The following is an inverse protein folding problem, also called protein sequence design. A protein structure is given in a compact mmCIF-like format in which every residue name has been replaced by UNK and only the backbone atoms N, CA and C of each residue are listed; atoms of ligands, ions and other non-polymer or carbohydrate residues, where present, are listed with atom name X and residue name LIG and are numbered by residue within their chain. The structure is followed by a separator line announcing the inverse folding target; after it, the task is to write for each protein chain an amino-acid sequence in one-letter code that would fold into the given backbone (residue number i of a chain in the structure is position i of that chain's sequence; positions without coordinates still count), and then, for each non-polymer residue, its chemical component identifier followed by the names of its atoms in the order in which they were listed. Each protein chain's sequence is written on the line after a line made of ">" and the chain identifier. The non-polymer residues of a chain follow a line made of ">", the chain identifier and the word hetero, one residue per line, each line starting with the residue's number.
data_IF_953069525978
#
_entry.id   IF_953069525978
#
_cell.length_a   1.000
_cell.length_b   1.000
_cell.length_c   1.000
_cell.angle_alpha   90.00
_cell.angle_beta   90.00
_cell.angle_gamma   90.00
#
_symmetry.space_group_name_H-M   'P 1'
#
loop_
_entity.id
_entity.type
_entity.pdbx_description
1 polymer ?
#
# COMPACT_ATOMS: atom_id res chain seq x y z
N UNK A 1 2.99 22.34 41.63
CA UNK A 1 1.15 21.81 42.97
C UNK A 1 1.23 20.68 42.96
N UNK A 2 1.29 20.23 44.27
CA UNK A 2 1.50 18.51 44.57
C UNK A 2 0.12 18.31 44.93
N UNK A 3 -0.53 17.13 44.18
CA UNK A 3 -1.80 17.00 44.42
C UNK A 3 -1.66 15.32 45.55
N UNK A 4 -2.32 15.77 46.58
CA UNK A 4 -2.36 14.55 48.06
C UNK A 4 -3.14 13.59 47.69
N UNK A 5 -2.82 12.45 47.70
CA UNK A 5 -3.21 11.09 47.92
C UNK A 5 -4.34 11.16 49.15
N UNK A 6 -5.54 10.83 49.06
CA UNK A 6 -6.15 10.96 50.40
C UNK A 6 -6.34 9.59 50.50
N UNK A 7 -5.73 8.74 51.52
CA UNK A 7 -6.27 7.51 52.49
C UNK A 7 -6.74 7.68 53.45
N UNK A 8 -8.29 7.29 53.11
CA UNK A 8 -9.15 7.13 54.17
C UNK A 8 -9.32 5.35 55.07
N UNK A 9 -8.77 5.26 56.22
CA UNK A 9 -8.22 4.19 56.91
C UNK A 9 -9.79 4.10 57.77
N UNK A 10 -10.73 2.93 57.44
CA UNK A 10 -11.37 2.19 58.46
C UNK A 10 -10.77 1.19 58.88
N UNK A 11 -10.95 1.18 60.42
CA UNK A 11 -10.80 0.13 61.41
C UNK A 11 -11.92 -0.99 61.35
N UNK A 12 -11.86 -1.68 61.29
CA UNK A 12 -12.63 -2.84 61.96
C UNK A 12 -12.38 -4.12 61.84
N UNK A 13 -12.05 -4.65 63.41
CA UNK A 13 -11.39 -6.22 63.65
C UNK A 13 -12.22 -7.26 63.31
N UNK A 14 -11.86 -8.45 62.53
CA UNK A 14 -12.40 -9.49 62.10
C UNK A 14 -11.43 -10.41 61.64
N UNK A 15 -11.07 -11.51 62.98
CA UNK A 15 -9.95 -12.51 62.27
C UNK A 15 -10.67 -13.26 61.29
N UNK A 16 -9.74 -13.56 60.03
CA UNK A 16 -10.13 -15.12 59.05
C UNK A 16 -8.85 -15.15 58.46
N UNK A 17 -9.04 -16.10 59.03
CA UNK A 17 -7.57 -17.43 58.31
C UNK A 17 -6.87 -16.66 57.16
N UNK A 18 -5.64 -16.78 56.95
CA UNK A 18 -4.69 -16.54 55.60
C UNK A 18 -5.46 -17.57 54.60
N UNK A 19 -5.68 -17.38 53.38
CA UNK A 19 -5.55 -17.40 51.96
C UNK A 19 -4.85 -16.03 50.76
N UNK A 20 -3.46 -16.42 51.43
CA UNK A 20 -2.84 -15.58 49.92
C UNK A 20 -3.86 -15.85 48.47
N UNK A 21 -4.60 -15.57 48.12
CA UNK A 21 -4.50 -15.41 46.53
C UNK A 21 -3.70 -14.56 46.18
N UNK A 22 -2.75 -15.36 45.57
CA UNK A 22 -1.65 -14.59 44.77
C UNK A 22 -2.19 -14.13 43.12
N UNK A 23 -1.89 -12.63 42.89
CA UNK A 23 -2.74 -12.38 42.22
C UNK A 23 -2.16 -13.20 40.71
N UNK A 24 -2.99 -13.73 39.51
CA UNK A 24 -2.20 -14.16 38.59
C UNK A 24 -1.41 -12.91 37.99
N UNK A 25 0.13 -13.61 38.01
CA UNK A 25 0.71 -12.38 37.09
C UNK A 25 0.14 -11.85 35.47
N UNK A 26 -0.04 -10.84 35.29
CA UNK A 26 -0.51 -10.08 34.45
C UNK A 26 0.71 -11.06 33.31
N UNK A 27 0.65 -11.77 32.60
CA UNK A 27 1.09 -12.26 31.36
C UNK A 27 1.78 -11.02 30.65
N UNK A 28 2.95 -10.31 30.23
CA UNK A 28 2.83 -9.72 29.64
C UNK A 28 3.17 -10.24 28.31
N UNK A 29 1.95 -9.17 27.39
CA UNK A 29 1.44 -9.81 25.79
C UNK A 29 3.20 -9.71 25.13
N UNK A 30 3.44 -10.69 24.68
CA UNK A 30 4.37 -10.47 23.77
C UNK A 30 5.15 -9.31 23.16
N UNK A 31 5.96 -8.78 23.21
CA UNK A 31 6.25 -7.19 22.25
C UNK A 31 6.10 -7.85 21.20
N UNK A 32 5.33 -7.12 20.19
CA UNK A 32 5.04 -7.20 18.95
C UNK A 32 6.60 -7.74 18.47
N UNK A 33 6.28 -8.66 17.57
CA UNK A 33 7.50 -9.23 16.96
C UNK A 33 7.89 -8.01 15.62
N UNK A 34 8.37 -6.94 15.79
CA UNK A 34 8.96 -6.32 15.00
C UNK A 34 9.77 -7.73 14.33
N UNK A 35 9.71 -7.33 13.10
CA UNK A 35 10.40 -8.12 12.41
C UNK A 35 11.54 -7.16 11.78
N UNK A 36 12.69 -7.29 12.79
CA UNK A 36 13.92 -6.46 11.98
C UNK A 36 14.42 -7.32 10.90
N UNK A 37 14.04 -6.94 9.67
CA UNK A 37 14.11 -7.33 8.19
C UNK A 37 15.65 -6.59 8.26
N UNK A 38 16.91 -7.43 9.46
CA UNK A 38 18.27 -6.94 9.30
C UNK A 38 18.87 -8.29 8.30
N UNK A 39 18.13 -7.64 7.04
CA UNK A 39 19.07 -8.37 6.02
C UNK A 39 20.38 -7.91 5.79
N UNK A 40 21.30 -8.41 6.52
CA UNK A 40 22.37 -7.73 6.88
C UNK A 40 23.70 -7.76 5.44
N UNK A 41 23.47 -6.60 4.93
CA UNK A 41 24.42 -6.76 3.75
C UNK A 41 25.92 -7.88 3.76
N UNK A 42 26.21 -8.21 3.03
CA UNK A 42 27.55 -9.08 4.14
C UNK A 42 28.84 -8.24 3.75
N UNK A 43 29.26 -8.43 4.79
CA UNK A 43 30.33 -7.11 4.98
C UNK A 43 31.50 -7.16 3.55
N UNK A 44 31.92 -7.92 2.73
CA UNK A 44 32.35 -8.10 1.95
C UNK A 44 31.83 -7.40 0.15
N UNK A 45 30.22 -7.50 0.39
CA UNK A 45 29.56 -6.46 -0.35
C UNK A 45 29.62 -5.20 -0.22
N UNK A 46 29.55 -5.09 1.54
CA UNK A 46 29.36 -3.87 1.80
C UNK A 46 30.51 -3.10 1.57
N UNK A 47 32.04 -3.36 1.95
CA UNK A 47 33.18 -3.08 1.30
C UNK A 47 33.81 -3.37 0.26
N UNK A 48 32.78 -3.57 -0.73
CA UNK A 48 33.17 -3.83 -2.11
C UNK A 48 32.30 -1.65 -2.85
N UNK A 49 31.36 -1.65 -1.94
CA UNK A 49 30.53 -0.22 -2.10
C UNK A 49 30.69 1.11 -1.48
N UNK A 50 31.71 0.87 -0.33
CA UNK A 50 32.22 1.86 0.46
C UNK A 50 32.24 3.13 -0.04
N UNK A 51 31.81 3.77 0.74
CA UNK A 51 31.83 5.23 -0.10
C UNK A 51 30.53 5.48 -1.45
N UNK A 52 30.06 4.50 -1.78
CA UNK A 52 29.12 4.79 -3.14
C UNK A 52 27.98 4.09 -2.50
N UNK A 53 27.65 3.98 -1.24
CA UNK A 53 26.32 3.81 -0.99
C UNK A 53 25.63 4.64 -0.26
N UNK A 54 24.74 5.42 -1.06
CA UNK A 54 23.37 5.79 0.14
C UNK A 54 22.07 5.03 0.44
N UNK A 55 22.44 5.41 2.08
CA UNK A 55 20.91 4.60 2.91
C UNK A 55 19.89 5.61 2.61
N UNK A 56 18.78 5.04 1.97
CA UNK A 56 17.76 5.57 1.96
C UNK A 56 16.77 5.42 3.27
N UNK A 57 16.43 6.57 4.39
CA UNK A 57 15.85 5.95 5.41
C UNK A 57 14.51 5.57 5.53
N UNK A 58 14.21 5.25 4.08
CA UNK A 58 12.50 4.75 4.24
C UNK A 58 12.46 3.60 3.74
N UNK A 59 11.38 3.35 4.81
CA UNK A 59 10.75 1.38 4.63
C UNK A 59 10.30 1.77 3.52
N UNK A 60 10.16 1.25 2.73
CA UNK A 60 9.62 0.23 1.60
C UNK A 60 8.61 -1.21 1.70
N UNK A 61 7.02 -0.78 1.85
CA UNK A 61 6.00 -2.24 1.71
C UNK A 61 5.91 -1.89 0.90
N UNK A 62 5.22 -3.69 0.42
CA UNK A 62 4.22 -3.71 -0.71
C UNK A 62 2.38 -3.43 0.09
N UNK A 63 1.40 -2.99 -0.21
CA UNK A 63 -0.28 -2.93 -0.64
C UNK A 63 -0.65 -3.66 -1.61
N UNK A 64 -1.39 -4.62 -1.09
CA UNK A 64 -2.62 -5.05 -2.14
C UNK A 64 -3.25 -4.13 -2.44
N UNK A 65 -4.13 -3.88 -3.15
CA UNK A 65 -5.53 -3.39 -3.11
C UNK A 65 -6.79 -4.00 -2.28
N UNK A 66 -7.62 -3.12 -2.16
CA UNK A 66 -8.43 -3.97 -0.90
C UNK A 66 -9.68 -3.93 -1.68
N UNK A 67 -10.00 -3.37 -2.84
CA UNK A 67 -11.02 -3.96 -3.70
C UNK A 67 -11.05 -2.85 -5.21
N UNK A 68 -11.69 -3.66 -5.70
CA UNK A 68 -12.34 -3.09 -7.50
C UNK A 68 -12.70 -2.09 -7.10
N UNK A 69 -13.03 -1.16 -7.17
CA UNK A 69 -14.06 -0.42 -7.58
C UNK A 69 -14.95 0.37 -8.98
N UNK A 70 -14.29 0.08 -10.08
CA UNK A 70 -14.51 0.17 -10.64
C UNK A 70 -14.01 -0.88 -12.39
N UNK A 71 -14.72 -0.91 -13.14
CA UNK A 71 -13.55 -1.43 -14.24
C UNK A 71 -14.58 -0.85 -16.09
N UNK A 72 -14.06 -1.08 -16.64
CA UNK A 72 -15.00 -0.61 -17.99
C UNK A 72 -15.34 -2.07 -18.08
N UNK A 73 -16.89 -1.87 -19.02
CA UNK A 73 -17.93 -2.38 -19.65
C UNK A 73 -16.79 -3.73 -20.45
N UNK A 74 -17.31 -4.99 -20.41
CA UNK A 74 -16.71 -5.98 -21.61
C UNK A 74 -17.79 -5.69 -22.76
N UNK A 75 -16.63 -5.82 -23.73
CA UNK A 75 -17.68 -5.55 -25.32
C UNK A 75 -16.54 -5.93 -26.35
N UNK A 76 -17.14 -6.26 -27.77
CA UNK A 76 -16.26 -6.43 -28.51
C UNK A 76 -14.75 -5.68 -28.80
N UNK A 77 -14.83 -4.35 -28.47
CA UNK A 77 -13.51 -3.69 -28.20
C UNK A 77 -13.19 -3.29 -27.24
N UNK A 78 -13.18 -4.02 -25.97
CA UNK A 78 -12.35 -4.11 -24.58
C UNK A 78 -13.13 -4.97 -23.43
N UNK A 79 -12.25 -5.67 -22.72
CA UNK A 79 -12.68 -6.87 -22.07
C UNK A 79 -11.74 -6.38 -20.64
N UNK A 80 -12.11 -6.74 -19.44
CA UNK A 80 -11.40 -7.47 -18.45
C UNK A 80 -12.04 -8.14 -17.56
N UNK A 81 -11.12 -9.05 -17.51
CA UNK A 81 -11.53 -10.47 -17.30
C UNK A 81 -10.79 -10.54 -16.21
N UNK A 82 -11.71 -11.70 -14.96
CA UNK A 82 -10.48 -12.22 -13.57
C UNK A 82 -9.77 -10.63 -12.73
N UNK A 83 -10.59 -9.62 -12.65
CA UNK A 83 -9.72 -8.36 -12.13
C UNK A 83 -9.82 -8.90 -10.17
N UNK A 84 -10.50 -9.91 -9.61
CA UNK A 84 -10.53 -10.26 -8.57
C UNK A 84 -8.90 -11.12 -7.82
N UNK A 85 -8.15 -11.36 -9.09
CA UNK A 85 -6.96 -12.01 -8.90
C UNK A 85 -5.85 -10.88 -8.45
N UNK A 86 -6.56 -9.79 -9.05
CA UNK A 86 -5.78 -8.52 -8.16
C UNK A 86 -6.17 -8.17 -7.26
N UNK A 87 -6.57 -8.43 -5.87
CA UNK A 87 -7.07 -8.24 -4.64
C UNK A 87 -6.14 -9.54 -3.62
N UNK A 88 -5.31 -10.53 -4.61
CA UNK A 88 -4.83 -11.95 -3.95
C UNK A 88 -3.88 -11.06 -3.69
N UNK A 89 -3.04 -11.62 -2.49
CA UNK A 89 -1.65 -11.22 -1.90
C UNK A 89 -0.59 -12.21 -2.63
N UNK A 90 0.24 -12.11 -3.08
CA UNK A 90 1.22 -12.50 -3.88
C UNK A 90 2.58 -12.38 -3.45
N UNK A 91 3.19 -13.75 -4.20
CA UNK A 91 4.89 -13.40 -3.94
C UNK A 91 5.68 -12.18 -4.56
N UNK A 92 4.77 -11.65 -5.30
CA UNK A 92 5.58 -10.36 -6.66
C UNK A 92 6.71 -11.03 -7.64
N UNK A 93 6.31 -12.62 -7.62
CA UNK A 93 7.94 -13.43 -8.50
C UNK A 93 6.52 -13.54 -9.76
N UNK A 94 7.19 -13.08 -10.86
CA UNK A 94 6.50 -13.31 -12.05
C UNK A 94 6.88 -14.77 -13.10
N UNK A 95 6.41 -15.11 -13.52
CA UNK A 95 6.25 -16.53 -14.70
C UNK A 95 5.10 -16.52 -15.59
N UNK A 96 5.95 -17.42 -16.60
CA UNK A 96 4.86 -17.23 -17.83
C UNK A 96 4.00 -18.42 -17.73
N UNK A 97 4.23 -19.41 -16.32
CA UNK A 97 3.08 -20.58 -16.30
C UNK A 97 2.26 -19.91 -15.04
N UNK A 98 2.03 -18.42 -15.05
CA UNK A 98 1.08 -17.65 -13.51
C UNK A 98 -0.39 -18.28 -13.91
N UNK A 99 -0.88 -18.81 -12.82
CA UNK A 99 -2.14 -19.70 -13.11
C UNK A 99 -3.35 -18.76 -12.91
N UNK A 100 -3.16 -17.67 -12.36
CA UNK A 100 -4.22 -16.85 -11.99
C UNK A 100 -3.65 -15.26 -12.35
N UNK A 101 -4.37 -14.46 -13.48
CA UNK A 101 -4.05 -12.97 -13.72
C UNK A 101 -5.54 -12.60 -14.07
N UNK A 102 -5.05 -11.00 -14.05
CA UNK A 102 -6.44 -10.13 -14.59
C UNK A 102 -6.10 -9.52 -15.91
N UNK A 103 -6.98 -10.11 -16.80
CA UNK A 103 -6.22 -9.77 -18.34
C UNK A 103 -7.46 -8.49 -18.84
N UNK A 104 -6.70 -7.90 -19.10
CA UNK A 104 -6.89 -6.49 -19.97
C UNK A 104 -6.46 -6.59 -21.47
N UNK A 105 -8.09 -6.40 -22.32
CA UNK A 105 -7.76 -6.56 -23.35
C UNK A 105 -8.16 -5.47 -24.44
N UNK A 106 -7.37 -5.02 -24.94
CA UNK A 106 -8.05 -3.33 -26.04
C UNK A 106 -8.15 -4.02 -27.63
N UNK A 107 -9.35 -4.53 -28.28
CA UNK A 107 -9.98 -4.35 -29.45
C UNK A 107 -10.61 -2.88 -30.52
N UNK A 108 -9.78 -1.93 -29.62
CA UNK A 108 -10.70 -0.54 -29.95
C UNK A 108 -10.68 0.29 -29.03
N UNK A 109 -10.94 0.47 -28.36
CA UNK A 109 -11.45 1.14 -26.75
C UNK A 109 -10.08 0.46 -25.50
N UNK A 110 -9.65 1.40 -24.44
CA UNK A 110 -8.72 0.99 -23.34
C UNK A 110 -9.50 0.39 -22.85
N UNK A 111 -8.67 -1.05 -22.16
CA UNK A 111 -9.52 -1.54 -21.02
C UNK A 111 -8.98 -0.82 -19.74
N UNK A 112 -9.94 -0.43 -18.59
CA UNK A 112 -9.59 0.23 -17.80
C UNK A 112 -10.09 -0.67 -16.66
N UNK A 113 -9.21 -0.43 -15.18
CA UNK A 113 -9.85 -0.72 -14.23
C UNK A 113 -9.35 0.37 -13.23
N UNK A 114 -9.93 0.69 -12.04
CA UNK A 114 -9.61 1.24 -10.87
C UNK A 114 -9.62 0.81 -9.38
N UNK A 115 -8.73 0.99 -8.67
CA UNK A 115 -8.59 -0.22 -7.43
C UNK A 115 -8.29 0.66 -6.58
N UNK A 116 -8.96 0.63 -5.26
CA UNK A 116 -9.01 1.37 -3.95
C UNK A 116 -7.81 0.80 -3.12
N UNK A 117 -6.81 1.27 -2.47
CA UNK A 117 -6.08 0.72 -1.40
C UNK A 117 -6.34 0.54 -0.31
N UNK A 118 -7.66 1.49 -0.03
CA UNK A 118 -8.25 1.20 1.57
C UNK A 118 -7.80 2.73 2.21
N UNK A 119 -6.92 3.29 1.62
CA UNK A 119 -6.27 3.89 3.10
C UNK A 119 -5.05 5.37 2.04
N UNK A 120 -5.03 6.39 2.10
CA UNK A 120 -4.03 7.08 1.47
C UNK A 120 -2.55 6.64 1.87
N UNK A 121 -1.94 6.52 0.74
CA UNK A 121 -0.34 6.14 0.99
C UNK A 121 0.71 7.18 0.11
N UNK A 122 1.49 6.99 0.18
CA UNK A 122 2.76 8.12 -0.31
C UNK A 122 3.68 7.16 -0.75
N UNK A 123 4.00 7.13 -2.37
CA UNK A 123 4.60 6.32 -3.24
C UNK A 123 4.24 5.70 -4.37
N UNK A 124 4.23 4.81 -5.05
CA UNK A 124 4.02 4.31 -6.35
C UNK A 124 3.41 3.64 -6.24
N UNK A 125 2.86 2.71 -7.53
CA UNK A 125 2.59 1.11 -7.87
C UNK A 125 3.75 0.71 -8.19
N UNK A 126 3.38 -1.09 -8.54
CA UNK A 126 4.10 -2.03 -9.20
C UNK A 126 3.23 -2.47 -9.63
N UNK A 127 3.51 -2.53 -11.11
CA UNK A 127 2.59 -3.54 -11.78
C UNK A 127 3.55 -4.81 -12.45
N UNK A 128 2.53 -6.15 -12.00
CA UNK A 128 3.60 -7.16 -12.32
C UNK A 128 2.74 -7.48 -13.68
N UNK A 129 3.56 -8.35 -14.65
CA UNK A 129 3.21 -8.68 -15.89
C UNK A 129 3.72 -9.96 -16.24
N UNK A 130 2.78 -11.14 -16.50
CA UNK A 130 3.18 -12.34 -16.77
C UNK A 130 2.75 -12.90 -18.19
N UNK A 131 2.48 -11.53 -19.20
CA UNK A 131 2.24 -11.66 -20.46
C UNK A 131 1.52 -10.72 -21.13
N UNK A 132 1.93 -10.34 -22.48
CA UNK A 132 1.01 -9.56 -23.52
C UNK A 132 0.76 -10.53 -24.72
N UNK A 133 -0.08 -10.00 -25.40
CA UNK A 133 -0.60 -10.61 -26.49
C UNK A 133 0.78 -10.83 -27.88
N UNK A 134 1.56 -10.01 -28.04
CA UNK A 134 2.83 -9.66 -28.68
C UNK A 134 4.00 -10.01 -28.47
N UNK A 135 4.20 -10.41 -27.24
CA UNK A 135 5.73 -10.59 -26.37
C UNK A 135 6.37 -9.53 -26.29
N UNK A 136 5.61 -8.45 -26.58
CA UNK A 136 6.04 -6.81 -26.26
C UNK A 136 5.48 -6.41 -25.41
N UNK A 137 6.67 -5.43 -25.12
CA UNK A 137 5.82 -4.52 -24.23
C UNK A 137 4.70 -3.81 -24.71
N UNK A 138 3.67 -3.45 -23.84
CA UNK A 138 2.97 -3.00 -23.97
C UNK A 138 2.01 -1.60 -23.40
N UNK A 139 2.03 0.02 -24.08
CA UNK A 139 1.46 0.98 -23.36
C UNK A 139 0.50 1.10 -22.41
N UNK A 140 0.37 1.71 -21.32
CA UNK A 140 -0.27 1.45 -20.14
C UNK A 140 -0.44 3.10 -19.81
N UNK A 141 -1.85 3.76 -19.05
CA UNK A 141 -1.66 4.99 -18.86
C UNK A 141 -2.42 4.90 -17.43
N UNK A 142 -1.39 5.36 -16.68
CA UNK A 142 -1.95 4.89 -14.99
C UNK A 142 -2.20 6.75 -14.45
N UNK A 143 -3.22 6.59 -13.78
CA UNK A 143 -3.83 8.02 -12.90
C UNK A 143 -3.70 7.33 -11.52
N UNK A 144 -3.41 8.42 -10.56
CA UNK A 144 -3.19 8.42 -9.52
C UNK A 144 -4.08 9.17 -8.44
N UNK A 145 -5.55 9.21 -7.41
CA UNK A 145 -5.61 10.02 -6.88
C UNK A 145 -6.35 9.72 -5.38
N UNK A 146 -6.77 10.93 -4.93
CA UNK A 146 -6.94 10.52 -3.28
C UNK A 146 -8.15 10.23 -3.31
N UNK A 147 -9.30 10.73 -4.05
CA UNK A 147 -10.44 10.24 -4.61
C UNK A 147 -10.95 9.41 -5.84
N UNK A 148 -11.94 8.81 -6.11
CA UNK A 148 -12.31 8.35 -6.94
C UNK A 148 -12.45 9.49 -8.06
N UNK A 149 -12.54 10.74 -8.01
CA UNK A 149 -13.23 11.46 -9.00
C UNK A 149 -11.80 12.02 -9.37
N UNK A 150 -10.42 12.43 -8.67
CA UNK A 150 -9.38 12.62 -8.90
C UNK A 150 -8.62 11.63 -10.30
N UNK A 151 -9.13 10.40 -9.52
CA UNK A 151 -8.90 9.06 -10.33
C UNK A 151 -9.24 8.92 -11.65
N UNK A 152 -10.09 9.33 -11.84
CA UNK A 152 -11.23 8.96 -12.98
C UNK A 152 -10.80 10.19 -13.54
N UNK A 153 -10.34 11.46 -13.43
CA UNK A 153 -10.22 12.72 -14.42
C UNK A 153 -9.40 12.57 -15.04
N UNK A 154 -9.14 13.26 -15.95
CA UNK A 154 -8.35 13.70 -17.28
C UNK A 154 -7.45 14.87 -16.99
N UNK A 155 -6.35 14.51 -16.44
CA UNK A 155 -5.75 15.96 -16.17
C UNK A 155 -4.33 15.95 -17.28
N UNK A 156 -3.85 15.10 -18.25
CA UNK A 156 -2.61 14.81 -19.06
C UNK A 156 -3.02 16.24 -19.91
N UNK A 157 -2.68 17.45 -20.37
CA UNK A 157 -2.62 18.18 -20.84
C UNK A 157 -3.61 19.13 -20.71
N UNK A 158 -4.42 18.82 -19.72
CA UNK A 158 -5.50 19.84 -19.27
C UNK A 158 -5.00 21.50 -19.09
N UNK A 159 -5.90 22.51 -19.42
CA UNK A 159 -5.68 23.75 -18.86
C UNK A 159 -5.70 23.44 -17.36
N UNK A 160 -4.77 24.26 -16.32
CA UNK A 160 -4.97 24.60 -14.85
C UNK A 160 -3.96 22.76 -14.37
N UNK A 161 -3.78 21.91 -15.00
CA UNK A 161 -2.65 21.31 -14.28
C UNK A 161 -2.00 21.36 -13.87
N UNK A 162 -1.38 21.81 -12.33
CA UNK A 162 0.29 21.61 -11.64
C UNK A 162 0.79 20.93 -11.88
N UNK A 163 1.92 20.82 -11.93
CA UNK A 163 3.24 20.25 -11.74
C UNK A 163 2.55 18.77 -10.66
N UNK A 164 1.96 18.63 -9.59
CA UNK A 164 1.37 18.02 -8.62
C UNK A 164 0.35 16.96 -9.61
N UNK A 165 -0.60 17.40 -10.39
CA UNK A 165 -1.24 16.21 -11.16
C UNK A 165 -0.52 15.81 -12.29
N UNK A 166 0.52 16.59 -12.37
CA UNK A 166 1.29 16.10 -13.65
C UNK A 166 1.61 14.50 -13.44
N UNK A 167 2.42 14.66 -12.00
CA UNK A 167 2.72 13.54 -11.65
C UNK A 167 2.19 11.96 -11.44
N UNK A 168 0.52 12.40 -11.73
CA UNK A 168 -0.98 11.63 -11.07
C UNK A 168 -1.27 11.14 -12.23
N UNK A 169 -0.67 11.71 -13.58
CA UNK A 169 -1.52 10.88 -14.71
C UNK A 169 -0.11 10.61 -15.75
N UNK A 170 0.35 9.66 -15.58
CA UNK A 170 1.33 9.09 -16.77
C UNK A 170 1.02 8.04 -17.55
N UNK A 171 1.75 7.78 -18.62
CA UNK A 171 1.70 6.78 -19.46
C UNK A 171 3.16 5.77 -19.28
N UNK A 172 3.61 4.70 -19.52
CA UNK A 172 4.57 4.15 -19.33
C UNK A 172 4.68 2.74 -20.16
N UNK A 173 5.54 2.02 -20.46
CA UNK A 173 5.49 1.11 -20.90
C UNK A 173 5.25 -0.59 -19.85
N UNK A 174 5.04 -1.07 -19.85
CA UNK A 174 5.01 -2.33 -19.06
C UNK A 174 5.68 -3.60 -19.39
N UNK A 175 6.69 -4.32 -19.66
CA UNK A 175 7.39 -5.70 -19.87
C UNK A 175 6.41 -6.69 -20.46
N UNK A 176 6.58 -7.10 -21.16
CA UNK A 176 6.02 -8.16 -21.81
C UNK A 176 5.69 -9.69 -20.54
N UNK A 177 6.82 -9.79 -19.99
CA UNK A 177 7.07 -10.96 -18.81
C UNK A 177 7.84 -9.89 -17.56
N UNK A 178 7.71 -9.35 -16.67
CA UNK A 178 8.59 -8.99 -15.61
C UNK A 178 7.31 -7.35 -14.76
N UNK A 179 8.20 -6.61 -14.09
CA UNK A 179 7.69 -5.42 -13.18
C UNK A 179 7.59 -4.44 -13.96
N UNK A 180 7.09 -3.38 -13.99
CA UNK A 180 7.04 -2.35 -14.33
C UNK A 180 6.96 -1.54 -12.89
N UNK A 181 7.42 -0.18 -12.58
CA UNK A 181 6.84 0.49 -11.26
C UNK A 181 6.65 2.02 -11.78
N UNK A 182 5.98 2.59 -11.36
CA UNK A 182 5.20 4.57 -11.76
C UNK A 182 5.01 5.02 -10.54
N UNK A 183 5.16 6.16 -10.57
CA UNK A 183 4.68 7.05 -9.58
C UNK A 183 5.29 7.48 -8.16
N UNK A 184 5.62 8.75 -7.49
CA UNK A 184 5.58 8.95 -6.55
C UNK A 184 4.79 10.08 -5.69
N UNK A 185 3.66 10.25 -5.61
CA UNK A 185 2.61 10.97 -5.19
C UNK A 185 1.94 10.07 -3.66
N UNK A 186 1.04 10.97 -3.15
CA UNK A 186 0.19 10.90 -2.43
C UNK A 186 -1.16 9.78 -2.93
N UNK A 187 -1.73 9.02 -2.79
CA UNK A 187 -3.08 8.45 -3.33
C UNK A 187 -3.50 7.58 -2.33
N UNK A 188 -4.91 7.00 -3.01
CA UNK A 188 -5.70 6.14 -2.59
C UNK A 188 -5.72 5.23 -3.66
N UNK A 189 -6.58 5.68 -4.90
CA UNK A 189 -6.83 5.31 -5.92
C UNK A 189 -6.08 5.45 -7.17
N UNK A 190 -5.93 4.09 -7.94
CA UNK A 190 -5.24 4.23 -8.73
C UNK A 190 -6.25 3.70 -10.08
N UNK A 191 -6.00 3.97 -10.99
CA UNK A 191 -6.59 3.75 -12.38
C UNK A 191 -5.74 3.40 -13.67
N UNK A 192 -5.87 2.24 -14.22
CA UNK A 192 -4.92 1.44 -15.09
C UNK A 192 -5.92 1.71 -16.40
N UNK A 193 -5.67 2.19 -17.57
CA UNK A 193 -5.97 1.95 -18.68
C UNK A 193 -4.92 1.47 -19.75
N UNK A 194 -5.18 -0.48 -20.15
CA UNK A 194 -4.10 -0.55 -21.16
C UNK A 194 -4.66 0.63 -22.53
N UNK A 195 -3.60 0.97 -22.71
CA UNK A 195 -4.20 2.26 -24.31
C UNK A 195 -3.29 1.42 -25.54
N UNK A 196 -2.34 0.87 -25.55
CA UNK A 196 -1.82 -0.01 -26.63
C UNK A 196 -2.92 -0.77 -27.37
N UNK A 197 -3.06 -0.20 -28.47
CA UNK A 197 -4.53 -0.98 -29.14
C UNK A 197 -4.54 -2.29 -30.01
N UNK A 198 -4.90 -2.97 -30.09
CA UNK A 198 -5.25 -4.20 -30.40
C UNK A 198 -3.94 -5.27 -29.63
N UNK A 199 -4.02 -4.88 -28.47
CA UNK A 199 -3.12 -5.45 -27.52
C UNK A 199 -3.74 -6.47 -26.15
N UNK A 200 -2.95 -7.15 -25.28
CA UNK A 200 -3.87 -7.97 -24.14
C UNK A 200 -2.31 -7.47 -23.02
N UNK A 201 -3.00 -7.28 -21.52
CA UNK A 201 -1.90 -7.27 -20.45
C UNK A 201 -2.32 -8.42 -19.46
N UNK A 202 -1.96 -9.29 -19.55
CA UNK A 202 -2.13 -10.04 -17.99
C UNK A 202 -1.35 -9.63 -16.72
N UNK A 203 -2.02 -8.86 -16.11
CA UNK A 203 -1.64 -8.57 -14.94
C UNK A 203 -1.38 -9.94 -13.82
N UNK A 204 -0.61 -10.54 -13.23
CA UNK A 204 -0.69 -11.01 -12.24
C UNK A 204 -0.65 -10.69 -10.64
N UNK A 205 -0.45 -9.67 -10.60
CA UNK A 205 -0.46 -8.29 -9.78
C UNK A 205 -0.49 -6.74 -9.96
N UNK A 206 -0.75 -5.91 -9.28
CA UNK A 206 -0.99 -5.01 -9.11
C UNK A 206 -0.56 -4.01 -7.63
N UNK A 207 0.19 -3.98 -6.88
CA UNK A 207 0.53 -3.25 -5.71
C UNK A 207 0.84 -2.35 -5.54
N UNK A 208 0.39 -1.42 -4.41
CA UNK A 208 1.56 -0.08 -3.88
C UNK A 208 2.70 -0.21 -3.00
N UNK A 209 3.36 0.31 -4.11
CA UNK A 209 4.98 0.82 -3.65
C UNK A 209 4.82 1.65 -2.13
N UNK A 210 4.81 1.10 -0.56
CA UNK A 210 4.34 2.23 0.20
C UNK A 210 5.91 2.81 0.82
N UNK A 211 5.55 4.30 0.84
CA UNK A 211 7.24 4.59 1.54
C UNK A 211 7.28 5.68 2.43
N UNK A 212 7.37 4.83 3.50
CA UNK A 212 7.33 6.19 4.77
C UNK A 212 8.68 5.83 5.94
N UNK A 213 8.81 6.67 6.21
CA UNK A 213 9.47 7.13 7.53
C UNK A 213 9.24 6.41 8.89
N UNK A 214 10.03 5.27 9.31
CA UNK A 214 9.91 4.62 10.52
C UNK A 214 10.49 5.11 11.50
N UNK A 215 9.76 6.03 12.32
CA UNK A 215 9.92 7.24 13.53
C UNK A 215 9.23 6.91 14.36
N UNK A 216 10.41 6.73 15.34
CA UNK A 216 9.46 6.53 16.93
C UNK A 216 8.55 7.25 17.46
N UNK A 217 7.32 7.09 17.55
CA UNK A 217 6.36 8.05 18.52
C UNK A 217 6.35 7.75 19.59
N UNK A 218 7.79 9.64 19.88
CA UNK A 218 7.92 10.25 21.39
C UNK A 218 6.38 11.01 21.99
N UNK A 219 5.17 11.20 21.35
CA UNK A 219 4.51 11.53 22.57
C UNK A 219 3.07 10.53 21.98
N UNK A 220 2.37 10.71 22.60
CA UNK A 220 1.21 9.91 23.07
C UNK A 220 -0.21 11.18 23.26
N UNK A 221 -0.91 10.94 22.56
CA UNK A 221 -2.86 11.30 22.84
C UNK A 221 -3.46 10.65 23.44
N UNK A 222 -4.33 11.01 24.27
CA UNK A 222 -5.70 9.91 24.51
C UNK A 222 -7.17 10.58 25.51
N UNK A 223 -7.88 10.83 24.41
CA UNK A 223 -9.05 11.56 25.64
C UNK A 223 -10.49 10.78 25.34
N UNK A 224 -11.30 11.11 26.66
CA UNK A 224 -12.44 10.68 26.38
C UNK A 224 -13.01 10.48 24.91
N UNK A 225 -13.12 11.53 24.01
CA UNK A 225 -13.44 11.68 22.37
C UNK A 225 -12.74 10.62 21.63
N UNK A 226 -13.49 9.72 21.36
CA UNK A 226 -12.49 8.46 20.32
C UNK A 226 -12.63 9.62 18.75
N UNK A 227 -13.49 10.45 18.46
CA UNK A 227 -12.96 11.15 17.59
C UNK A 227 -12.02 11.91 16.93
N UNK A 228 -11.65 12.77 18.37
CA UNK A 228 -10.07 13.37 19.12
C UNK A 228 -9.08 12.23 18.84
N UNK A 229 -9.04 11.01 19.76
CA UNK A 229 -8.32 10.24 19.43
C UNK A 229 -7.95 9.97 17.80
N UNK A 230 -9.05 9.71 17.26
CA UNK A 230 -8.84 9.04 15.46
C UNK A 230 -8.51 10.43 14.75
N UNK A 231 -8.49 11.84 15.26
CA UNK A 231 -8.07 12.97 14.39
C UNK A 231 -6.54 12.91 14.68
N UNK A 232 -5.91 12.73 16.28
CA UNK A 232 -4.71 12.59 16.38
C UNK A 232 -3.91 11.77 15.58
N UNK A 233 -4.41 10.22 14.99
CA UNK A 233 -4.09 9.45 15.09
C UNK A 233 -3.36 9.71 13.66
N UNK A 234 -4.84 10.28 12.48
CA UNK A 234 -4.47 10.00 11.45
C UNK A 234 -3.62 11.53 11.02
N UNK A 235 -3.27 12.35 12.51
CA UNK A 235 -2.66 13.28 11.92
C UNK A 235 -1.08 12.76 12.17
N UNK A 236 -0.26 11.83 12.84
CA UNK A 236 0.58 11.20 13.34
C UNK A 236 1.16 10.13 11.92
N UNK A 237 0.15 9.78 11.15
CA UNK A 237 -0.05 8.60 9.86
C UNK A 237 0.83 9.48 8.92
#
# INVERSE_FOLDING_TARGET
>A
MKLNTLVVCLSTLGMCSGLTLSAPALDEAPAPCLLQNTARVPDSVRDAFSGRIEKDPRIRTYVTPARIVWQSENSDQSSVKNSEALLKNTSGQISLTTPEFCALENKGQPASILLDFGTELSGGIQIGCSGTSSSQPVEVRVRFGESVSEAMSDLGGKKNATNDHAVRDQTTLVPWLGTAEIGNTGFRFVRIDLVEPNSTLNLKFTRAVFLFNDLPYLGSFQSNDERLNKIWETGAY
#
